data_IF_209205159937
#
_entry.id   IF_209205159937
#
_cell.length_a   1.000
_cell.length_b   1.000
_cell.length_c   1.000
_cell.angle_alpha   90.00
_cell.angle_beta   90.00
_cell.angle_gamma   90.00
#
_symmetry.space_group_name_H-M   'P 1'
#
loop_
_entity.id
_entity.type
_entity.pdbx_description
1 polymer ?
#
# COMPACT_ATOMS: atom_id res chain seq x y z
N UNK A 1 -8.81 -0.69 8.40
CA UNK A 1 -8.19 -1.20 9.95
C UNK A 1 -6.95 -0.40 10.13
N UNK A 2 -6.88 1.18 11.02
CA UNK A 2 -5.46 1.60 11.14
C UNK A 2 -5.06 1.46 12.67
N UNK A 3 -4.70 0.30 12.83
CA UNK A 3 -3.77 -0.21 13.82
C UNK A 3 -2.82 0.31 13.87
N UNK A 4 -2.27 1.33 14.29
CA UNK A 4 -0.75 1.27 14.58
C UNK A 4 0.12 2.43 13.27
N UNK A 5 -0.73 2.61 13.00
CA UNK A 5 0.28 2.92 11.30
C UNK A 5 0.49 2.37 9.82
N UNK A 6 -0.21 1.41 10.58
CA UNK A 6 -0.26 0.34 8.92
C UNK A 6 -1.60 0.15 8.40
N UNK A 7 -1.25 0.35 7.47
CA UNK A 7 -2.55 0.16 5.72
C UNK A 7 -2.56 -0.83 5.49
N UNK A 8 -3.48 -1.36 5.32
CA UNK A 8 -4.20 -2.79 4.84
C UNK A 8 -5.04 -2.25 3.67
N UNK A 9 -4.37 -2.70 1.94
CA UNK A 9 -5.47 -2.13 1.16
C UNK A 9 -5.22 -3.62 -0.02
N UNK A 10 -6.68 -3.67 -0.47
CA UNK A 10 -6.49 -5.11 -1.54
C UNK A 10 -6.83 -4.13 -3.18
N UNK A 11 -5.77 -4.61 -3.77
CA UNK A 11 -5.42 -3.89 -4.79
C UNK A 11 -6.54 -4.90 -6.42
N UNK A 12 -7.06 -4.07 -6.74
CA UNK A 12 -7.73 -4.91 -7.57
C UNK A 12 -7.49 -4.32 -9.42
N UNK A 13 -8.04 -5.16 -10.29
CA UNK A 13 -7.20 -5.09 -11.61
C UNK A 13 -6.58 -6.14 -11.87
N UNK A 14 -5.60 -5.34 -13.26
CA UNK A 14 -5.03 -6.42 -13.80
C UNK A 14 -3.51 -6.40 -12.95
N UNK A 15 -3.77 -5.58 -11.95
CA UNK A 15 -2.38 -5.40 -10.84
C UNK A 15 -2.68 -6.16 -9.85
N UNK A 16 -3.81 -6.79 -9.32
CA UNK A 16 -3.96 -7.79 -8.49
C UNK A 16 -3.66 -9.17 -8.82
N UNK A 17 -2.95 -9.79 -9.57
CA UNK A 17 -2.74 -11.32 -10.17
C UNK A 17 -1.04 -10.75 -10.27
N UNK A 18 -0.46 -9.89 -10.41
CA UNK A 18 0.68 -9.84 -10.74
C UNK A 18 1.49 -9.79 -9.76
N UNK A 19 2.47 -10.27 -9.28
CA UNK A 19 3.41 -9.99 -8.09
C UNK A 19 4.08 -9.00 -8.23
N UNK A 20 4.60 -8.61 -9.37
CA UNK A 20 5.63 -7.80 -9.75
C UNK A 20 4.87 -6.35 -9.75
N UNK A 21 3.74 -5.81 -10.41
CA UNK A 21 2.84 -4.82 -10.52
C UNK A 21 2.65 -4.60 -8.90
N UNK A 22 1.84 -6.00 -8.01
CA UNK A 22 2.00 -5.47 -6.57
C UNK A 22 2.66 -4.86 -5.81
N UNK A 23 3.88 -4.99 -5.81
CA UNK A 23 5.53 -4.38 -5.34
C UNK A 23 5.12 -2.77 -5.58
N UNK A 24 5.16 -3.05 -7.25
CA UNK A 24 5.62 -1.33 -7.11
C UNK A 24 4.44 -0.74 -7.05
N UNK A 25 3.42 -0.82 -7.18
CA UNK A 25 2.13 -0.36 -6.47
C UNK A 25 1.96 0.05 -5.10
N UNK A 26 2.44 -0.66 -4.20
CA UNK A 26 2.50 -1.16 -3.20
C UNK A 26 3.26 -0.08 -2.57
N UNK A 27 4.48 0.11 -2.76
CA UNK A 27 5.48 0.89 -2.47
C UNK A 27 5.07 2.79 -3.58
N UNK A 28 4.80 2.70 -4.24
CA UNK A 28 4.21 3.78 -4.73
C UNK A 28 3.38 4.53 -3.91
N UNK A 29 2.01 3.62 -3.25
CA UNK A 29 1.13 3.88 -2.99
C UNK A 29 1.68 4.51 -0.91
N UNK A 30 2.95 3.74 -1.06
CA UNK A 30 3.24 3.46 0.49
C UNK A 30 4.02 5.19 0.53
N UNK A 31 4.86 5.44 -0.50
CA UNK A 31 5.21 6.84 -1.00
C UNK A 31 4.42 8.28 -0.70
N UNK A 32 3.18 8.20 -1.28
CA UNK A 32 2.62 9.03 -1.36
C UNK A 32 1.50 9.39 -0.21
N UNK A 33 1.37 7.75 0.20
CA UNK A 33 0.60 7.71 1.97
C UNK A 33 1.76 8.77 3.05
N UNK A 34 2.89 7.92 3.03
CA UNK A 34 4.04 8.80 4.12
C UNK A 34 4.06 10.39 4.01
N UNK A 35 3.37 11.12 2.48
CA UNK A 35 3.98 12.14 1.97
C UNK A 35 2.55 13.15 2.60
N UNK A 36 1.60 12.60 2.39
CA UNK A 36 0.37 12.96 2.57
C UNK A 36 -0.01 12.98 4.20
N UNK A 37 0.13 12.05 4.66
CA UNK A 37 -0.37 11.40 5.95
C UNK A 37 1.04 11.10 6.96
N UNK A 38 2.32 11.37 7.56
CA UNK A 38 3.38 11.07 8.00
C UNK A 38 3.12 9.99 9.17
N UNK A 39 1.69 9.85 9.69
CA UNK A 39 1.80 8.97 10.74
C UNK A 39 1.33 7.33 9.99
N UNK A 40 1.66 7.27 8.77
CA UNK A 40 1.78 6.01 8.03
C UNK A 40 3.08 5.31 8.36
N UNK A 41 3.33 3.92 8.62
CA UNK A 41 4.55 3.22 8.88
C UNK A 41 4.83 2.36 7.56
N UNK A 42 3.49 1.70 6.95
CA UNK A 42 3.72 0.38 6.51
C UNK A 42 2.46 0.73 6.02
N UNK A 43 2.78 -0.14 4.49
CA UNK A 43 1.40 -0.69 3.82
C UNK A 43 1.56 -1.90 3.19
N UNK A 44 0.24 -2.31 3.33
CA UNK A 44 0.44 -3.88 3.12
C UNK A 44 -1.12 -4.22 2.09
N UNK A 45 -0.08 -5.13 1.07
CA UNK A 45 -1.32 -5.70 -0.06
C UNK A 45 -1.78 -6.90 0.32
N UNK A 46 -3.29 -6.56 0.54
CA UNK A 46 -4.00 -7.74 1.11
C UNK A 46 -4.56 -8.80 -0.28
#
# INVERSE_FOLDING_TARGET
DVNEGIVRLKLKGACAGCPMATMTLQHGIERILKEQIPEVKEVIAL
#
